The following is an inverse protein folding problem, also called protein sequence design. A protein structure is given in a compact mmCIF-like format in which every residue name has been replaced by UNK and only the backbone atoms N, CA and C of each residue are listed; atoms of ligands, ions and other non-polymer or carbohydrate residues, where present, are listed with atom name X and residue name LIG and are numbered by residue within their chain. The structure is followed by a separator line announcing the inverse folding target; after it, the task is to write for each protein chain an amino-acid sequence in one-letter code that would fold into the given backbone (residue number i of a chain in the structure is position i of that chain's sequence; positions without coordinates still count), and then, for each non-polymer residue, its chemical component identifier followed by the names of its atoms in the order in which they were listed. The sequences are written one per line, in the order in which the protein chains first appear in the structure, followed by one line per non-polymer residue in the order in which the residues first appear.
data_IF_749862220915
#
_entry.id   IF_749862220915
#
_cell.length_a   1.000
_cell.length_b   1.000
_cell.length_c   1.000
_cell.angle_alpha   90.00
_cell.angle_beta   90.00
_cell.angle_gamma   90.00
#
_symmetry.space_group_name_H-M   'P 1'
#
loop_
_entity.id
_entity.type
_entity.pdbx_description
1 polymer ?
#
# COMPACT_ATOMS: atom_id res chain seq x y z
N UNK A 1 -1.65 3.65 -43.65
CA UNK A 1 -3.27 4.14 -43.41
C UNK A 1 -4.18 2.86 -43.43
N UNK A 2 -4.18 1.63 -44.13
CA UNK A 2 -4.76 0.68 -44.09
C UNK A 2 -4.66 -0.49 -42.41
N UNK A 3 -3.00 0.19 -41.88
CA UNK A 3 -2.94 -0.09 -40.19
C UNK A 3 -3.98 0.38 -39.57
N UNK A 4 -3.98 1.20 -39.41
CA UNK A 4 -4.54 2.26 -38.70
C UNK A 4 -6.31 1.82 -38.64
N UNK A 5 -6.62 1.98 -39.68
CA UNK A 5 -8.23 1.48 -40.22
C UNK A 5 -8.29 -0.01 -39.80
N UNK A 6 -7.49 -0.70 -39.98
CA UNK A 6 -7.58 -2.30 -39.24
C UNK A 6 -7.75 -2.18 -37.65
N UNK A 7 -6.86 -1.27 -36.82
CA UNK A 7 -7.26 -1.10 -35.24
C UNK A 7 -8.11 -0.50 -35.15
N UNK A 8 -9.21 0.33 -35.79
CA UNK A 8 -10.56 0.72 -35.13
C UNK A 8 -11.23 0.01 -35.67
N UNK A 9 -11.45 -0.70 -36.97
CA UNK A 9 -12.64 -1.65 -37.05
C UNK A 9 -12.15 -2.91 -36.06
N UNK A 10 -10.93 -3.41 -35.20
CA UNK A 10 -10.61 -4.20 -34.57
C UNK A 10 -11.28 -3.44 -33.41
N UNK A 11 -11.23 -2.85 -33.07
CA UNK A 11 -11.52 -2.02 -31.54
C UNK A 11 -12.92 -1.75 -31.69
N UNK A 12 -13.88 -1.18 -32.20
CA UNK A 12 -15.03 -1.34 -33.23
C UNK A 12 -15.85 -2.80 -32.44
N UNK A 13 -15.49 -3.56 -33.63
CA UNK A 13 -16.16 -4.65 -32.98
C UNK A 13 -15.63 -5.18 -31.77
N UNK A 14 -14.85 -4.92 -31.20
CA UNK A 14 -14.32 -5.70 -29.27
C UNK A 14 -15.29 -4.29 -28.72
N UNK A 15 -15.89 -3.57 -28.78
CA UNK A 15 -16.42 -2.74 -28.24
C UNK A 15 -18.12 -2.95 -28.19
N UNK A 16 -18.38 -3.09 -29.97
CA UNK A 16 -19.37 -4.05 -30.09
C UNK A 16 -19.82 -5.32 -29.51
N UNK A 17 -18.73 -6.03 -29.19
CA UNK A 17 -18.99 -7.92 -28.70
C UNK A 17 -18.76 -7.39 -27.15
N UNK A 18 -18.15 -6.75 -26.23
CA UNK A 18 -18.00 -6.10 -25.04
C UNK A 18 -19.41 -5.45 -24.82
N UNK A 19 -20.17 -4.78 -25.34
CA UNK A 19 -21.85 -4.30 -24.95
C UNK A 19 -22.59 -5.64 -25.08
N UNK A 20 -22.65 -6.55 -26.11
CA UNK A 20 -23.41 -7.28 -25.89
C UNK A 20 -23.36 -8.33 -24.97
N UNK A 21 -21.72 -8.55 -24.69
CA UNK A 21 -21.86 -9.37 -23.40
C UNK A 21 -22.89 -8.54 -21.92
N UNK A 22 -22.45 -7.60 -21.77
CA UNK A 22 -23.05 -6.71 -20.50
C UNK A 22 -24.49 -6.25 -20.75
N UNK A 23 -24.98 -6.03 -21.90
CA UNK A 23 -26.21 -6.44 -22.37
C UNK A 23 -26.92 -7.97 -22.04
N UNK A 24 -26.19 -8.86 -22.44
CA UNK A 24 -27.07 -10.06 -22.51
C UNK A 24 -26.55 -10.42 -20.57
N UNK A 25 -26.02 -10.13 -19.64
CA UNK A 25 -25.77 -9.82 -18.59
C UNK A 25 -26.53 -8.99 -17.40
N UNK A 26 -26.97 -8.56 -17.93
CA UNK A 26 -28.21 -7.50 -18.00
C UNK A 26 -29.45 -7.66 -17.99
N UNK A 27 -29.66 -8.33 -19.20
CA UNK A 27 -31.09 -8.72 -19.14
C UNK A 27 -31.30 -10.35 -18.10
N UNK A 28 -30.27 -10.65 -17.96
CA UNK A 28 -30.15 -12.13 -17.38
C UNK A 28 -30.66 -11.60 -15.68
N UNK A 29 -30.03 -11.07 -15.09
CA UNK A 29 -29.96 -9.65 -14.12
C UNK A 29 -31.64 -9.34 -13.40
N UNK A 30 -31.96 -8.85 -14.64
CA UNK A 30 -33.57 -7.84 -14.35
C UNK A 30 -34.89 -9.22 -14.85
N UNK A 31 -34.12 -10.52 -15.66
CA UNK A 31 -35.14 -11.87 -15.68
C UNK A 31 -35.28 -12.51 -13.79
N UNK A 32 -34.44 -11.97 -12.62
CA UNK A 32 -34.31 -12.41 -11.48
C UNK A 32 -35.98 -12.20 -10.79
N UNK A 33 -36.55 -12.70 -10.30
CA UNK A 33 -37.19 -12.22 -9.02
C UNK A 33 -36.34 -11.88 -8.20
N UNK A 34 -36.65 -10.51 -7.97
CA UNK A 34 -35.61 -9.69 -6.17
C UNK A 34 -36.77 -9.93 -5.30
N UNK A 35 -37.98 -10.37 -5.49
CA UNK A 35 -38.83 -10.74 -4.46
C UNK A 35 -38.70 -11.98 -3.58
N UNK A 36 -37.63 -12.62 -3.91
CA UNK A 36 -37.30 -14.11 -3.08
C UNK A 36 -36.38 -13.56 -1.86
N UNK A 37 -36.88 -14.81 -0.64
CA UNK A 37 -36.10 -13.97 0.88
C UNK A 37 -34.92 -13.97 0.75
N UNK A 38 -34.44 -15.13 -0.20
CA UNK A 38 -33.04 -15.21 -0.14
C UNK A 38 -32.30 -14.42 -0.71
N UNK A 39 -32.92 -13.26 -1.65
CA UNK A 39 -32.44 -12.61 -2.30
C UNK A 39 -32.62 -11.13 -1.47
N UNK A 40 -33.33 -11.01 -0.78
CA UNK A 40 -33.48 -10.07 0.38
C UNK A 40 -32.31 -9.92 1.09
N UNK A 41 -32.09 -11.49 1.72
CA UNK A 41 -30.62 -11.42 2.78
C UNK A 41 -29.53 -11.04 2.04
N UNK A 42 -29.45 -11.46 0.81
CA UNK A 42 -28.56 -10.49 0.12
C UNK A 42 -27.95 -9.04 0.04
N UNK A 43 -29.30 -8.79 -0.16
CA UNK A 43 -29.01 -7.08 -0.19
C UNK A 43 -29.35 -6.56 1.57
N UNK A 44 -29.76 -7.06 2.24
CA UNK A 44 -29.30 -6.45 3.30
C UNK A 44 -27.61 -6.95 3.94
N UNK A 45 -27.40 -8.10 3.71
CA UNK A 45 -25.89 -8.59 3.45
C UNK A 45 -25.06 -7.41 2.83
N UNK A 46 -25.55 -6.90 1.59
CA UNK A 46 -24.71 -5.90 1.24
C UNK A 46 -24.97 -4.56 1.59
N UNK A 47 -25.83 -3.74 2.32
CA UNK A 47 -26.10 -2.97 3.18
C UNK A 47 -25.20 -2.85 4.29
N UNK A 48 -24.89 -4.28 5.23
CA UNK A 48 -23.93 -4.31 6.61
C UNK A 48 -22.76 -4.28 5.91
N UNK A 49 -22.13 -4.61 4.70
CA UNK A 49 -21.10 -4.93 4.34
C UNK A 49 -20.62 -3.35 4.07
N UNK A 50 -21.98 -2.49 3.27
CA UNK A 50 -21.40 -1.35 3.09
C UNK A 50 -21.06 -0.29 4.56
N UNK A 51 -22.12 -0.76 5.63
CA UNK A 51 -22.15 0.27 7.09
C UNK A 51 -20.74 -0.24 7.50
N UNK A 52 -20.06 -1.94 7.62
CA UNK A 52 -19.20 -1.79 8.00
C UNK A 52 -17.92 -1.11 7.71
N UNK A 53 -18.17 -1.08 6.08
CA UNK A 53 -17.01 -0.27 5.40
C UNK A 53 -16.80 1.65 6.31
N UNK A 54 -17.93 2.17 6.11
CA UNK A 54 -18.29 3.34 6.66
C UNK A 54 -17.92 3.58 8.34
N UNK A 55 -18.15 2.64 9.15
CA UNK A 55 -17.58 2.40 10.29
C UNK A 55 -16.05 2.01 10.61
N UNK A 56 -15.73 0.87 9.86
CA UNK A 56 -14.87 0.94 9.79
C UNK A 56 -13.21 2.17 9.65
N UNK A 57 -13.76 2.92 8.98
CA UNK A 57 -12.74 4.79 8.53
C UNK A 57 -12.34 4.96 9.87
N UNK A 58 -12.48 4.72 10.75
CA UNK A 58 -12.27 5.23 11.87
C UNK A 58 -10.86 4.13 13.20
N UNK A 59 -10.91 3.10 12.45
CA UNK A 59 -9.77 2.08 13.19
C UNK A 59 -9.37 1.25 12.08
N UNK A 60 -7.93 1.41 11.50
CA UNK A 60 -7.38 1.03 10.48
C UNK A 60 -6.97 -0.20 10.63
N UNK A 61 -6.92 -0.74 11.86
CA UNK A 61 -6.51 -2.46 12.49
C UNK A 61 -8.02 -3.57 12.18
N UNK A 62 -8.93 -2.54 12.22
CA UNK A 62 -10.46 -3.26 11.98
C UNK A 62 -10.60 -3.12 10.71
N UNK A 63 -9.50 -2.22 9.70
CA UNK A 63 -9.89 -1.98 8.20
C UNK A 63 -9.11 -3.76 7.66
N UNK A 64 -8.56 -3.46 8.10
CA UNK A 64 -7.12 -5.18 7.55
C UNK A 64 -8.32 -6.02 8.10
N UNK A 65 -8.56 -6.69 9.23
CA UNK A 65 -9.40 -7.65 10.13
C UNK A 65 -10.80 -7.82 8.94
N UNK A 66 -11.21 -6.75 8.47
CA UNK A 66 -12.84 -6.42 7.69
C UNK A 66 -12.10 -7.34 6.52
N UNK A 67 -11.14 -6.29 5.51
CA UNK A 67 -10.64 -7.33 4.44
C UNK A 67 -10.67 -8.36 4.38
N UNK A 68 -9.63 -9.22 5.21
CA UNK A 68 -9.43 -10.57 5.18
C UNK A 68 -11.15 -11.11 5.52
N UNK A 69 -11.93 -10.75 5.94
CA UNK A 69 -12.81 -11.31 6.15
C UNK A 69 -13.94 -11.49 4.86
N UNK A 70 -13.78 -10.31 4.21
CA UNK A 70 -13.88 -9.79 3.12
C UNK A 70 -13.83 -10.84 1.94
N UNK A 71 -12.41 -11.18 1.71
CA UNK A 71 -11.83 -11.48 1.10
C UNK A 71 -12.24 -13.30 1.41
N UNK A 72 -11.81 -13.57 2.43
CA UNK A 72 -12.86 -15.36 2.82
C UNK A 72 -13.99 -15.54 2.41
N UNK A 73 -15.14 -14.21 2.62
CA UNK A 73 -16.37 -14.67 2.37
C UNK A 73 -16.53 -14.73 0.54
N UNK A 74 -15.57 -14.04 -0.01
CA UNK A 74 -15.48 -14.09 -1.63
C UNK A 74 -15.37 -15.40 -2.25
N UNK A 75 -13.99 -16.46 -1.41
CA UNK A 75 -13.46 -17.47 -1.83
C UNK A 75 -14.92 -18.81 -1.27
N UNK A 76 -15.52 -18.08 0.05
CA UNK A 76 -16.60 -19.16 0.56
C UNK A 76 -17.64 -18.86 -0.81
N UNK A 77 -18.23 -18.21 -1.47
CA UNK A 77 -19.08 -17.41 -2.87
C UNK A 77 -19.07 -19.07 -3.57
N UNK A 78 -18.35 -19.43 -4.11
CA UNK A 78 -18.30 -20.54 -4.48
C UNK A 78 -19.21 -22.01 -3.74
N UNK A 79 -18.58 -22.18 -2.64
CA UNK A 79 -18.91 -23.06 -1.43
C UNK A 79 -20.78 -22.76 -1.23
N UNK A 80 -20.82 -21.46 -1.17
CA UNK A 80 -22.24 -21.08 -1.00
C UNK A 80 -23.35 -21.86 -2.33
N UNK A 81 -22.49 -20.93 -2.98
CA UNK A 81 -23.32 -21.39 -4.66
C UNK A 81 -23.33 -23.00 -4.74
N UNK A 82 -22.19 -23.47 -4.74
CA UNK A 82 -22.37 -25.18 -4.69
C UNK A 82 -23.68 -25.85 -3.45
N UNK A 83 -23.69 -25.05 -2.16
CA UNK A 83 -24.61 -25.32 -0.95
C UNK A 83 -26.18 -25.17 -1.53
N UNK A 84 -26.48 -24.08 -2.36
CA UNK A 84 -27.07 -23.70 -3.18
C UNK A 84 -28.04 -24.32 -4.02
N UNK A 85 -26.98 -24.32 -4.90
CA UNK A 85 -27.69 -24.91 -5.80
C UNK A 85 -27.71 -26.92 -6.15
N UNK A 86 -26.88 -27.26 -4.76
CA UNK A 86 -27.79 -28.56 -3.94
C UNK A 86 -28.68 -28.83 -3.53
N UNK A 87 -29.55 -27.34 -2.97
CA UNK A 87 -30.91 -27.09 -1.97
C UNK A 87 -31.53 -26.62 -2.74
N UNK A 88 -31.89 -26.11 -3.69
CA UNK A 88 -32.33 -25.10 -4.86
C UNK A 88 -33.64 -25.23 -4.62
N UNK A 89 -34.19 -26.49 -4.24
CA UNK A 89 -35.77 -26.24 -4.07
C UNK A 89 -36.58 -26.28 -2.68
N UNK A 90 -35.35 -25.65 -1.54
CA UNK A 90 -35.67 -25.45 -0.40
C UNK A 90 -35.02 -24.07 -0.15
N UNK A 91 -34.57 -23.42 -0.89
CA UNK A 91 -34.07 -21.59 -1.48
C UNK A 91 -34.88 -21.10 -2.34
N UNK A 92 -35.40 -21.64 -3.54
CA UNK A 92 -35.75 -20.96 -4.50
C UNK A 92 -36.72 -21.70 -5.24
N UNK A 93 -37.97 -20.87 -5.91
CA UNK A 93 -38.62 -21.41 -6.89
C UNK A 93 -38.18 -21.93 -8.23
N UNK A 94 -36.45 -21.06 -8.45
CA UNK A 94 -36.01 -21.53 -9.58
C UNK A 94 -34.65 -21.46 -9.39
N UNK A 95 -33.75 -22.25 -10.44
CA UNK A 95 -32.08 -22.73 -10.05
C UNK A 95 -31.66 -21.47 -10.76
N UNK A 96 -31.33 -20.37 -9.53
CA UNK A 96 -30.50 -19.09 -9.97
C UNK A 96 -29.04 -19.71 -10.01
N UNK A 97 -28.68 -20.79 -9.32
CA UNK A 97 -27.35 -21.21 -8.94
C UNK A 97 -26.86 -22.53 -9.90
N UNK A 98 -26.25 -22.15 -10.50
CA UNK A 98 -25.35 -22.69 -12.12
C UNK A 98 -23.89 -23.10 -11.33
N UNK A 99 -23.33 -24.11 -12.25
CA UNK A 99 -21.96 -24.96 -11.40
C UNK A 99 -20.96 -23.93 -12.04
N UNK A 100 -20.90 -22.76 -12.95
CA UNK A 100 -20.29 -21.45 -13.17
C UNK A 100 -20.29 -20.60 -12.29
N UNK A 101 -21.66 -20.28 -11.46
CA UNK A 101 -21.35 -19.51 -10.04
C UNK A 101 -20.85 -18.10 -10.72
N UNK A 102 -21.98 -17.64 -11.72
CA UNK A 102 -21.68 -16.67 -12.53
C UNK A 102 -22.53 -15.34 -11.92
N UNK A 103 -24.53 -15.86 -11.28
CA UNK A 103 -24.87 -15.32 -10.96
C UNK A 103 -24.23 -14.06 -9.41
N UNK A 104 -23.93 -15.38 -8.35
CA UNK A 104 -23.11 -15.34 -6.90
C UNK A 104 -21.88 -14.60 -7.13
N UNK A 105 -20.86 -15.18 -8.65
CA UNK A 105 -20.29 -14.34 -8.47
C UNK A 105 -19.78 -12.54 -9.33
N UNK A 106 -20.93 -12.36 -9.74
CA UNK A 106 -21.27 -11.18 -10.36
C UNK A 106 -22.33 -10.60 -9.76
N UNK A 107 -23.29 -10.68 -8.65
CA UNK A 107 -24.16 -10.06 -8.10
C UNK A 107 -23.51 -9.98 -6.09
N UNK A 108 -22.88 -11.10 -5.75
CA UNK A 108 -22.37 -10.86 -4.43
C UNK A 108 -20.95 -10.66 -4.80
N UNK A 109 -19.87 -10.59 -5.25
CA UNK A 109 -18.49 -10.27 -5.45
C UNK A 109 -18.35 -9.26 -5.99
N UNK A 110 -19.09 -8.62 -7.44
CA UNK A 110 -18.96 -7.48 -7.99
C UNK A 110 -18.83 -5.88 -6.84
N UNK A 111 -19.79 -6.20 -6.13
CA UNK A 111 -19.79 -4.73 -4.68
C UNK A 111 -18.39 -5.32 -3.59
N UNK A 112 -18.17 -6.30 -3.76
CA UNK A 112 -17.90 -6.61 -2.74
C UNK A 112 -16.37 -6.74 -3.02
N UNK A 113 -15.80 -6.80 -4.21
CA UNK A 113 -14.28 -6.51 -5.23
C UNK A 113 -14.41 -5.14 -5.38
N UNK A 114 -14.88 -4.20 -5.73
CA UNK A 114 -15.11 -2.79 -5.88
C UNK A 114 -14.09 -2.36 -4.41
N UNK A 115 -14.88 -2.55 -3.50
CA UNK A 115 -14.84 -2.43 -2.05
C UNK A 115 -13.85 -2.40 -1.35
N UNK A 116 -12.89 -3.79 -2.08
CA UNK A 116 -11.75 -4.82 -1.83
C UNK A 116 -11.02 -4.09 -2.45
N UNK A 117 -10.65 -3.47 -3.86
CA UNK A 117 -9.73 -2.58 -4.57
C UNK A 117 -9.69 -0.89 -4.36
N UNK A 118 -11.07 -0.73 -3.73
CA UNK A 118 -10.82 0.98 -2.93
C UNK A 118 -9.85 0.81 -1.39
N UNK A 119 -10.28 -0.54 -1.08
CA UNK A 119 -9.34 -0.47 0.52
C UNK A 119 -7.73 -0.44 0.17
N UNK A 120 -7.51 -1.50 -1.14
CA UNK A 120 -6.53 -2.09 -1.24
C UNK A 120 -5.71 -0.66 -1.61
N UNK A 121 -6.40 0.07 -2.76
CA UNK A 121 -5.89 1.79 -3.34
C UNK A 121 -5.28 2.32 -2.07
N UNK A 122 -6.37 2.35 -1.27
CA UNK A 122 -6.09 3.86 0.12
C UNK A 122 -5.06 2.82 0.92
N UNK A 123 -4.91 1.83 1.11
CA UNK A 123 -3.70 0.73 2.09
C UNK A 123 -2.21 0.89 1.54
N UNK A 124 -2.49 1.03 0.21
CA UNK A 124 -0.68 1.34 -0.63
C UNK A 124 -0.85 2.93 -0.75
N UNK A 125 -1.49 3.68 -1.12
CA UNK A 125 -1.43 5.09 -1.05
C UNK A 125 -0.62 5.10 0.29
N UNK A 126 -1.14 4.48 1.64
CA UNK A 126 -0.95 5.09 3.02
C UNK A 126 0.73 4.56 3.28
N UNK A 127 0.40 3.30 3.04
CA UNK A 127 1.74 2.57 3.35
C UNK A 127 2.99 3.00 1.96
N UNK A 128 2.95 3.20 1.21
CA UNK A 128 3.66 4.23 0.35
C UNK A 128 4.26 5.46 1.17
N UNK A 129 2.96 6.47 1.35
CA UNK A 129 2.91 7.88 2.09
C UNK A 129 4.11 7.53 3.36
N UNK A 130 3.68 6.55 4.29
CA UNK A 130 4.90 5.78 5.49
C UNK A 130 6.07 5.49 4.73
N UNK A 131 6.55 4.68 4.54
CA UNK A 131 7.96 4.94 3.60
C UNK A 131 8.18 5.97 2.98
N UNK A 132 7.68 6.37 2.18
CA UNK A 132 8.45 7.70 1.73
C UNK A 132 8.65 8.33 3.28
N UNK A 133 7.89 8.97 4.10
CA UNK A 133 8.18 9.32 5.46
C UNK A 133 9.38 9.43 6.04
N UNK A 134 9.63 7.34 6.54
CA UNK A 134 10.53 6.86 6.80
C UNK A 134 11.82 7.03 6.50
N UNK A 135 11.50 7.54 4.60
CA UNK A 135 12.76 7.71 3.88
C UNK A 135 13.31 9.34 3.91
N UNK A 136 12.50 10.06 4.11
CA UNK A 136 12.65 11.26 3.99
C UNK A 136 13.53 11.59 5.95
N UNK A 137 12.92 11.20 6.85
CA UNK A 137 13.64 10.81 8.42
C UNK A 137 14.90 10.40 8.06
N UNK A 138 14.92 9.80 8.05
CA UNK A 138 16.51 9.09 7.54
C UNK A 138 16.88 9.62 7.03
N UNK A 139 16.99 10.24 5.76
CA UNK A 139 17.74 11.57 4.86
C UNK A 139 18.21 12.69 5.93
N UNK A 140 16.75 13.29 6.42
CA UNK A 140 17.35 14.00 7.81
C UNK A 140 18.13 14.16 8.47
N UNK A 141 18.24 13.08 9.14
CA UNK A 141 18.64 12.73 10.05
C UNK A 141 20.61 12.27 9.54
N UNK A 142 20.69 11.84 8.52
CA UNK A 142 22.13 11.34 7.47
C UNK A 142 22.57 13.10 7.89
N UNK A 143 21.73 14.00 7.07
CA UNK A 143 22.08 15.28 7.02
C UNK A 143 22.78 16.15 8.12
N UNK A 144 22.21 15.33 9.48
CA UNK A 144 22.59 16.11 10.49
C UNK A 144 23.48 15.83 10.74
N UNK A 145 23.78 14.41 11.02
CA UNK A 145 24.86 13.28 11.45
C UNK A 145 26.27 14.38 10.37
N UNK A 146 26.13 14.46 9.32
CA UNK A 146 27.25 15.06 8.57
C UNK A 146 27.25 16.44 8.86
N UNK A 147 26.36 17.27 9.11
CA UNK A 147 26.66 18.39 9.52
C UNK A 147 27.51 18.67 10.83
N UNK A 148 27.36 17.78 11.97
CA UNK A 148 27.76 17.43 13.11
C UNK A 148 29.15 17.25 13.52
N UNK A 149 29.32 16.01 12.04
CA UNK A 149 31.02 15.88 12.21
C UNK A 149 32.16 17.10 10.80
N UNK A 150 31.20 17.36 9.77
CA UNK A 150 32.02 18.62 9.73
C UNK A 150 32.01 19.98 10.56
N UNK A 151 31.27 19.61 11.71
CA UNK A 151 31.78 21.20 12.39
C UNK A 151 32.71 20.42 13.56
N UNK A 152 32.52 19.81 13.96
CA UNK A 152 33.26 18.76 14.54
C UNK A 152 35.09 18.98 13.85
N UNK A 153 35.15 18.82 12.80
CA UNK A 153 36.16 18.79 11.93
C UNK A 153 36.74 20.14 11.56
N UNK A 154 35.99 21.53 11.36
CA UNK A 154 36.45 23.01 11.20
C UNK A 154 36.82 23.44 12.58
N UNK A 155 36.40 22.41 13.71
CA UNK A 155 36.72 23.01 15.12
C UNK A 155 38.26 22.48 15.87
N UNK A 156 38.28 21.36 15.30
CA UNK A 156 39.64 20.74 15.50
C UNK A 156 40.77 21.13 14.52
N UNK A 157 40.44 21.58 13.05
CA UNK A 157 41.20 22.02 12.26
C UNK A 157 41.87 23.85 12.92
N UNK A 158 40.77 24.67 13.17
CA UNK A 158 40.39 25.77 13.61
C UNK A 158 41.62 25.66 15.53
N UNK A 159 41.55 24.55 16.27
CA UNK A 159 42.91 24.33 17.67
C UNK A 159 44.17 24.24 16.99
N UNK A 160 44.00 23.36 15.82
CA UNK A 160 45.46 22.74 15.35
C UNK A 160 46.27 23.77 14.64
N UNK A 161 45.56 24.84 14.21
CA UNK A 161 46.40 26.45 13.48
C UNK A 161 46.67 27.44 14.31
N UNK A 162 46.16 27.32 15.80
CA UNK A 162 46.27 28.43 16.27
C UNK A 162 47.58 27.69 18.36
N UNK A 163 48.27 26.64 17.23
CA UNK A 163 49.57 26.37 18.10
C UNK A 163 50.91 26.74 17.70
N UNK A 164 51.09 27.37 19.07
CA UNK A 164 52.38 28.57 18.64
C UNK A 164 53.67 27.67 18.27
N UNK A 165 53.58 27.72 16.86
CA UNK A 165 55.26 26.85 16.54
C UNK A 165 56.55 27.54 17.52
N UNK A 166 57.14 26.96 18.70
CA UNK A 166 58.14 26.89 19.82
C UNK A 166 58.99 27.53 18.97
N UNK A 167 59.66 27.78 18.35
CA UNK A 167 60.86 28.51 17.50
C UNK A 167 62.41 27.63 18.63
N UNK A 168 62.89 27.20 17.28
CA UNK A 168 64.54 26.53 17.50
C UNK A 168 65.11 27.57 18.29
N UNK A 169 65.65 26.60 19.36
CA UNK A 169 66.80 27.33 19.97
C UNK A 169 68.07 27.43 19.09
N UNK A 170 68.31 28.35 18.61
CA UNK A 170 69.60 28.90 18.12
C UNK A 170 70.84 28.75 18.40
N UNK A 171 71.88 28.43 18.07
CA UNK A 171 73.09 27.95 18.47
C UNK A 171 73.67 29.24 18.36
N UNK A 172 74.15 29.25 19.98
CA UNK A 172 76.17 30.44 20.37
C UNK A 172 76.05 29.76 21.81
N UNK A 173 77.26 29.18 22.20
CA UNK A 173 77.81 28.83 22.87
C UNK A 173 78.79 30.24 23.08
N UNK A 174 79.61 30.56 24.14
CA UNK A 174 80.65 30.58 24.28
C UNK A 174 80.98 30.18 25.74
N UNK A 175 82.19 29.04 25.50
CA UNK A 175 83.16 28.45 26.33
C UNK A 175 83.60 29.77 27.41
N UNK A 176 84.31 29.04 28.34
CA UNK A 176 85.27 29.46 29.86
C UNK A 176 84.84 30.49 30.11
N UNK A 177 84.60 29.73 31.54
CA UNK A 177 86.21 29.96 32.97
C UNK A 177 86.09 28.93 33.55
N UNK A 178 87.05 28.35 34.15
CA UNK A 178 87.61 27.25 35.04
C UNK A 178 88.42 28.15 36.20
N UNK A 179 88.21 28.05 36.91
CA UNK A 179 89.09 28.53 38.09
C UNK A 179 88.33 29.00 39.53
N UNK A 180 88.65 27.80 40.68
CA UNK A 180 89.21 28.10 41.94
C UNK A 180 87.85 28.93 42.87
N UNK A 181 87.53 28.27 43.78
CA UNK A 181 87.66 28.75 45.34
C UNK A 181 86.26 27.60 46.21
N UNK A 182 86.74 26.96 46.85
CA UNK A 182 87.26 26.73 48.46
C UNK A 182 86.23 27.35 49.41
N UNK A 183 86.02 26.80 50.03
CA UNK A 183 85.24 27.17 51.43
C UNK A 183 83.82 26.40 51.36
N UNK A 184 83.29 24.88 52.46
CA UNK A 184 83.87 24.71 53.56
C UNK A 184 83.40 23.06 53.93
#
# INVERSE_FOLDING_TARGET
METEFTAFLTDDNKLVHMQGEVLNIITFLKGIDWTEPWLIGLLVFHILIMTLTVVTRHHGNFQGVFFFSLLLLVLCAKKLNELAASNWEYFAGQQYFDSNGMFISLVFSSPILLNCLIMVGHWLYWSGAMTIKIKQAQLKERLRAESRIRKQKREAEQKKGSEPTESEPDSSEPKKEKDQAKSE
#
